data_IF_376478976245
#
_entry.id   IF_376478976245
#
_cell.length_a   1.000
_cell.length_b   1.000
_cell.length_c   1.000
_cell.angle_alpha   90.00
_cell.angle_beta   90.00
_cell.angle_gamma   90.00
#
_symmetry.space_group_name_H-M   'P 1'
#
loop_
_entity.id
_entity.type
_entity.pdbx_description
1 polymer ?
#
# COMPACT_ATOMS: atom_id res chain seq x y z
N UNK A 1 -20.95 22.30 -81.10
CA UNK A 1 -20.91 20.71 -80.48
C UNK A 1 -19.67 20.39 -79.76
N UNK A 2 -18.23 21.45 -79.87
CA UNK A 2 -17.26 21.30 -79.48
C UNK A 2 -17.59 22.27 -78.27
N UNK A 3 -18.32 23.34 -77.82
CA UNK A 3 -18.51 23.98 -76.44
C UNK A 3 -19.34 22.81 -75.53
N UNK A 4 -20.50 22.09 -76.16
CA UNK A 4 -21.02 21.09 -74.98
C UNK A 4 -20.27 20.05 -74.52
N UNK A 5 -18.52 19.35 -75.13
CA UNK A 5 -18.13 19.06 -74.69
C UNK A 5 -17.25 19.24 -73.35
N UNK A 6 -16.70 20.60 -73.40
CA UNK A 6 -16.01 21.20 -72.53
C UNK A 6 -16.79 22.07 -71.18
N UNK A 7 -18.43 21.87 -70.92
CA UNK A 7 -18.81 21.96 -70.10
C UNK A 7 -19.31 21.02 -69.36
N UNK A 8 -19.48 19.50 -70.21
CA UNK A 8 -19.71 18.97 -69.46
C UNK A 8 -18.58 17.87 -68.58
N UNK A 9 -17.30 17.58 -69.72
CA UNK A 9 -16.28 18.14 -68.85
C UNK A 9 -15.76 18.86 -67.71
N UNK A 10 -16.33 20.28 -67.29
CA UNK A 10 -15.77 20.77 -66.02
C UNK A 10 -16.78 20.71 -65.41
N UNK A 11 -18.48 19.81 -65.25
CA UNK A 11 -19.26 19.55 -64.61
C UNK A 11 -18.57 18.02 -63.96
N UNK A 12 -18.10 17.30 -64.87
CA UNK A 12 -17.68 15.98 -64.30
C UNK A 12 -16.18 15.72 -63.41
N UNK A 13 -15.17 17.22 -64.01
CA UNK A 13 -14.12 16.98 -62.66
C UNK A 13 -14.89 17.90 -61.50
N UNK A 14 -15.71 19.21 -61.77
CA UNK A 14 -16.33 19.95 -60.06
C UNK A 14 -17.16 18.56 -59.58
N UNK A 15 -17.57 17.49 -59.64
CA UNK A 15 -18.37 16.57 -58.90
C UNK A 15 -17.16 15.36 -58.22
N UNK A 16 -16.43 15.19 -59.34
CA UNK A 16 -15.38 13.91 -58.47
C UNK A 16 -14.73 15.09 -57.43
N UNK A 17 -14.20 15.92 -58.01
CA UNK A 17 -13.15 17.05 -56.80
C UNK A 17 -14.03 17.10 -55.68
N UNK A 18 -15.47 17.63 -55.58
CA UNK A 18 -16.24 17.43 -54.49
C UNK A 18 -16.59 16.43 -53.36
N UNK A 19 -16.55 14.98 -54.52
CA UNK A 19 -16.60 14.04 -54.05
C UNK A 19 -15.51 13.66 -52.68
N UNK A 20 -14.17 13.97 -53.48
CA UNK A 20 -12.70 13.70 -53.11
C UNK A 20 -12.63 14.65 -51.66
N UNK A 21 -13.23 15.89 -51.67
CA UNK A 21 -12.82 16.66 -50.65
C UNK A 21 -14.03 16.03 -49.26
N UNK A 22 -15.13 15.80 -49.81
CA UNK A 22 -16.11 15.14 -48.98
C UNK A 22 -15.29 13.96 -47.91
N UNK A 23 -14.67 12.52 -48.54
CA UNK A 23 -14.36 12.01 -48.38
C UNK A 23 -12.98 12.45 -47.45
N UNK A 24 -12.30 13.27 -47.56
CA UNK A 24 -11.15 14.00 -46.94
C UNK A 24 -12.03 14.38 -45.75
N UNK A 25 -12.95 15.57 -45.92
CA UNK A 25 -13.52 15.76 -44.45
C UNK A 25 -13.85 14.79 -43.52
N UNK A 26 -14.65 13.34 -43.86
CA UNK A 26 -14.91 12.28 -43.40
C UNK A 26 -13.75 11.22 -42.75
N UNK A 27 -12.85 11.17 -43.43
CA UNK A 27 -11.66 10.89 -42.80
C UNK A 27 -10.88 11.57 -42.05
N UNK A 28 -10.53 12.68 -42.27
CA UNK A 28 -10.34 13.79 -40.86
C UNK A 28 -11.52 13.79 -39.58
N UNK A 29 -12.75 13.55 -39.85
CA UNK A 29 -13.22 13.92 -38.52
C UNK A 29 -13.12 12.13 -37.88
N UNK A 30 -12.96 11.12 -38.94
CA UNK A 30 -12.84 10.25 -38.17
C UNK A 30 -11.18 10.16 -37.31
N UNK A 31 -10.37 10.30 -37.80
CA UNK A 31 -8.93 10.32 -37.12
C UNK A 31 -9.44 11.25 -36.21
N UNK A 32 -9.78 12.39 -35.90
CA UNK A 32 -10.19 13.07 -35.14
C UNK A 32 -11.18 12.74 -33.68
N UNK A 33 -12.01 11.78 -34.44
CA UNK A 33 -13.00 10.82 -33.49
C UNK A 33 -11.99 9.37 -32.65
N UNK A 34 -11.30 8.97 -33.76
CA UNK A 34 -10.60 8.04 -33.34
C UNK A 34 -9.61 8.40 -32.10
N UNK A 35 -8.86 9.67 -32.52
CA UNK A 35 -7.80 10.35 -31.55
C UNK A 35 -8.20 11.17 -30.22
N UNK A 36 -9.84 10.73 -29.75
CA UNK A 36 -10.24 11.49 -28.84
C UNK A 36 -10.81 9.90 -27.89
N UNK A 37 -10.40 8.75 -28.17
CA UNK A 37 -11.14 8.37 -26.93
C UNK A 37 -9.88 8.36 -25.88
N UNK A 38 -10.69 8.51 -24.68
CA UNK A 38 -10.50 8.91 -23.21
C UNK A 38 -9.54 7.78 -23.49
N UNK A 39 -8.37 7.90 -23.06
CA UNK A 39 -7.41 6.47 -22.51
C UNK A 39 -7.81 6.08 -20.79
N UNK A 40 -8.10 4.88 -20.89
CA UNK A 40 -9.01 4.57 -19.42
C UNK A 40 -8.06 4.19 -19.10
N UNK A 41 -7.19 5.02 -17.74
CA UNK A 41 -6.21 4.32 -16.86
C UNK A 41 -6.51 3.67 -16.22
N UNK A 42 -6.49 2.20 -15.97
CA UNK A 42 -7.08 0.71 -15.04
C UNK A 42 -5.83 1.42 -14.10
N UNK A 43 -6.26 2.09 -13.28
CA UNK A 43 -5.26 2.45 -11.87
C UNK A 43 -5.73 1.10 -10.62
N UNK A 44 -6.29 0.28 -10.64
CA UNK A 44 -6.72 -1.22 -9.90
C UNK A 44 -6.83 -1.86 -10.77
N UNK A 45 -6.33 -2.95 -10.93
CA UNK A 45 -6.97 -4.06 -10.88
C UNK A 45 -7.18 -4.69 -10.35
N UNK A 46 -8.26 -5.17 -9.72
CA UNK A 46 -8.80 -6.38 -8.71
C UNK A 46 -8.21 -7.61 -8.68
N UNK A 47 -7.14 -7.76 -8.39
CA UNK A 47 -6.18 -9.34 -8.47
C UNK A 47 -7.79 -9.65 -7.19
N UNK A 48 -7.73 -11.21 -7.55
CA UNK A 48 -8.57 -12.19 -6.73
C UNK A 48 -7.45 -12.36 -5.55
N UNK A 49 -7.49 -11.23 -4.72
CA UNK A 49 -6.78 -11.32 -2.92
C UNK A 49 -7.69 -11.78 -2.22
N UNK A 50 -7.11 -13.03 -1.84
CA UNK A 50 -7.93 -13.69 -0.93
C UNK A 50 -9.03 -12.16 0.01
N UNK A 51 -10.32 -13.08 0.07
CA UNK A 51 -11.45 -11.81 0.83
C UNK A 51 -11.43 -12.05 2.70
N UNK A 52 -10.59 -12.59 3.38
CA UNK A 52 -10.38 -13.47 4.49
C UNK A 52 -8.77 -13.17 4.39
N UNK A 53 -8.92 -12.39 5.82
CA UNK A 53 -7.48 -12.10 6.60
C UNK A 53 -6.95 -13.67 6.62
N UNK A 54 -5.77 -13.98 6.18
CA UNK A 54 -4.48 -15.65 6.35
C UNK A 54 -3.44 -15.12 6.55
N UNK A 55 -3.05 -16.56 6.98
CA UNK A 55 -1.68 -16.39 7.53
C UNK A 55 -1.13 -18.23 7.45
N UNK A 56 0.38 -17.53 7.06
CA UNK A 56 1.25 -18.64 6.24
C UNK A 56 2.16 -18.97 7.36
N UNK A 57 2.66 -20.08 7.53
CA UNK A 57 3.64 -20.25 8.69
C UNK A 57 4.86 -20.97 8.20
N UNK A 58 6.40 -20.32 8.01
CA UNK A 58 7.31 -20.80 7.84
C UNK A 58 7.08 -19.95 6.30
N UNK A 59 7.89 -20.88 5.56
CA UNK A 59 7.85 -20.92 4.05
C UNK A 59 7.04 -22.35 3.68
N UNK A 60 5.92 -22.41 4.41
CA UNK A 60 5.11 -23.40 3.53
C UNK A 60 4.07 -22.63 2.60
N UNK A 61 4.40 -23.65 1.31
CA UNK A 61 3.56 -23.30 0.28
C UNK A 61 1.79 -23.07 0.14
N UNK A 62 1.57 -23.42 1.54
CA UNK A 62 -0.42 -23.19 2.08
C UNK A 62 -0.36 -22.26 2.80
N UNK A 63 -1.00 -21.06 1.97
CA UNK A 63 -1.58 -20.18 2.61
C UNK A 63 -3.28 -20.05 3.00
N UNK A 64 -3.10 -20.48 4.24
CA UNK A 64 -4.57 -21.08 4.99
C UNK A 64 -5.58 -19.70 5.66
N UNK A 65 -6.80 -19.09 5.41
CA UNK A 65 -7.41 -18.92 6.57
C UNK A 65 -6.97 -18.51 7.80
N UNK A 66 -6.64 -17.76 8.68
CA UNK A 66 -6.29 -17.41 9.87
C UNK A 66 -7.28 -17.91 10.88
N UNK A 67 -8.14 -18.35 10.65
CA UNK A 67 -9.11 -19.19 11.23
C UNK A 67 -9.23 -20.94 11.43
N UNK A 68 -8.63 -21.45 10.45
CA UNK A 68 -8.29 -22.81 10.22
C UNK A 68 -6.99 -22.84 11.35
N UNK A 69 -5.90 -21.87 10.86
CA UNK A 69 -4.56 -21.73 11.27
C UNK A 69 -4.30 -21.47 12.87
N UNK A 70 -4.74 -20.97 13.80
CA UNK A 70 -5.16 -20.61 14.93
C UNK A 70 -5.88 -21.61 15.45
N UNK A 71 -7.07 -22.28 15.13
CA UNK A 71 -7.62 -23.53 15.56
C UNK A 71 -6.27 -24.99 15.70
N UNK A 72 -5.63 -24.61 14.78
CA UNK A 72 -4.38 -25.65 14.62
C UNK A 72 -3.49 -25.39 15.78
N UNK A 73 -3.28 -23.72 15.63
CA UNK A 73 -2.01 -23.58 16.56
C UNK A 73 -2.77 -23.36 18.13
N UNK A 74 -3.92 -23.09 18.44
CA UNK A 74 -4.94 -23.08 19.94
C UNK A 74 -3.97 -24.80 20.23
N UNK A 75 -3.76 -25.57 19.80
CA UNK A 75 -3.40 -26.96 20.50
C UNK A 75 -1.90 -26.70 20.78
N UNK A 76 -1.00 -25.95 20.54
CA UNK A 76 0.10 -25.14 21.27
C UNK A 76 0.13 -24.19 21.86
N UNK A 77 -0.69 -23.62 22.22
CA UNK A 77 -1.06 -22.52 23.42
C UNK A 77 -0.38 -21.04 23.01
N UNK A 78 -0.22 -20.71 21.91
CA UNK A 78 0.79 -19.43 21.95
C UNK A 78 -0.01 -18.30 21.70
N UNK A 79 -1.24 -18.34 20.57
CA UNK A 79 -1.73 -17.29 20.39
C UNK A 79 -3.71 -17.23 20.48
N UNK A 80 -4.48 -15.93 20.80
CA UNK A 80 -5.64 -15.91 21.04
C UNK A 80 -6.24 -14.75 20.17
N UNK A 81 -7.23 -15.62 19.18
CA UNK A 81 -7.91 -14.98 17.77
C UNK A 81 -9.12 -14.39 18.69
N UNK A 82 -9.25 -13.11 18.29
CA UNK A 82 -10.55 -12.82 18.36
C UNK A 82 -11.24 -12.16 16.82
N UNK A 83 -12.19 -11.43 16.78
CA UNK A 83 -12.74 -11.30 15.12
C UNK A 83 -11.58 -10.41 14.57
N UNK A 84 -10.93 -9.42 14.97
CA UNK A 84 -10.01 -8.25 14.46
C UNK A 84 -8.68 -8.12 15.31
N UNK A 85 -8.02 -8.93 15.84
CA UNK A 85 -6.88 -9.48 16.75
C UNK A 85 -6.59 -10.54 16.58
N UNK A 86 -5.21 -11.14 16.66
CA UNK A 86 -4.32 -12.07 17.44
C UNK A 86 -3.34 -11.50 18.06
N UNK A 87 -3.83 -12.38 19.43
CA UNK A 87 -2.67 -12.07 20.50
C UNK A 87 -1.64 -13.39 20.61
N UNK A 88 0.03 -12.77 20.99
CA UNK A 88 1.13 -13.65 21.18
C UNK A 88 1.30 -13.53 22.68
N UNK A 89 1.18 -12.50 23.16
CA UNK A 89 1.44 -11.66 24.95
C UNK A 89 1.74 -13.47 26.01
N UNK A 90 0.72 -14.17 25.24
CA UNK A 90 0.76 -15.09 26.61
C UNK A 90 1.30 -16.34 25.91
N UNK A 91 1.99 -16.28 24.70
CA UNK A 91 2.94 -17.26 24.65
C UNK A 91 4.05 -17.87 25.42
N UNK A 92 5.17 -16.31 25.84
CA UNK A 92 5.89 -16.51 26.84
C UNK A 92 5.76 -16.81 28.23
N UNK A 93 4.50 -16.14 29.10
CA UNK A 93 3.94 -16.59 30.04
C UNK A 93 3.79 -18.37 30.54
N UNK A 94 3.58 -19.07 28.92
CA UNK A 94 3.04 -20.82 29.08
C UNK A 94 5.13 -21.40 29.02
N UNK A 95 5.85 -20.60 28.59
CA UNK A 95 7.58 -21.01 28.62
C UNK A 95 8.02 -21.27 29.61
N UNK A 96 7.33 -20.09 30.62
CA UNK A 96 8.35 -20.97 31.99
C UNK A 96 8.17 -21.78 33.05
N UNK A 97 6.98 -22.81 32.33
CA UNK A 97 6.32 -24.05 33.09
C UNK A 97 6.99 -25.06 32.05
N UNK A 98 7.08 -25.49 30.85
CA UNK A 98 7.92 -26.56 30.11
C UNK A 98 9.01 -26.36 29.24
N UNK A 99 10.19 -27.13 29.32
CA UNK A 99 11.43 -26.95 28.73
C UNK A 99 11.47 -25.86 27.52
N UNK A 100 12.27 -24.85 28.24
CA UNK A 100 12.39 -23.62 27.23
C UNK A 100 13.56 -23.64 26.44
N UNK A 101 13.90 -25.25 26.15
CA UNK A 101 14.95 -25.40 24.95
C UNK A 101 14.82 -25.67 23.95
N UNK A 102 13.63 -26.10 23.48
CA UNK A 102 12.93 -26.84 22.11
C UNK A 102 12.31 -25.80 21.30
N UNK A 103 11.40 -25.16 21.34
CA UNK A 103 10.24 -24.13 20.77
C UNK A 103 11.36 -23.56 19.75
N UNK A 104 11.01 -24.08 17.90
CA UNK A 104 11.22 -24.01 16.83
C UNK A 104 11.08 -22.39 16.44
N UNK A 105 11.47 -21.07 16.31
CA UNK A 105 10.86 -20.15 16.08
C UNK A 105 10.17 -20.13 14.98
N UNK A 106 8.79 -19.84 14.68
CA UNK A 106 8.38 -19.98 13.54
C UNK A 106 8.14 -18.25 12.75
N UNK A 107 7.91 -18.35 11.74
CA UNK A 107 7.72 -17.06 11.08
C UNK A 107 6.18 -17.01 10.43
N UNK A 108 5.83 -16.06 10.94
CA UNK A 108 4.22 -16.15 10.43
C UNK A 108 4.28 -15.04 9.68
N UNK A 109 3.55 -14.73 8.72
CA UNK A 109 3.05 -14.20 7.43
C UNK A 109 1.33 -14.11 7.46
N UNK A 110 1.31 -12.59 7.87
CA UNK A 110 -0.05 -12.40 7.91
C UNK A 110 -0.55 -11.35 6.83
N UNK A 111 -1.44 -11.59 6.14
CA UNK A 111 -1.86 -11.00 5.12
C UNK A 111 -3.43 -10.80 5.07
N UNK A 112 -3.35 -9.17 5.35
CA UNK A 112 -4.66 -8.42 5.43
C UNK A 112 -5.04 -8.29 3.85
N UNK A 113 -6.66 -8.70 3.68
CA UNK A 113 -7.18 -8.13 2.11
C UNK A 113 -7.64 -6.66 2.15
N UNK A 114 -7.94 -6.48 1.23
CA UNK A 114 -8.87 -5.33 0.96
C UNK A 114 -9.85 -5.29 1.45
N UNK A 115 -10.78 -4.00 2.18
CA UNK A 115 -11.48 -3.40 2.78
C UNK A 115 -11.42 -4.47 4.14
N UNK A 116 -10.40 -4.78 4.77
CA UNK A 116 -10.43 -4.97 6.39
C UNK A 116 -9.13 -4.42 6.83
N UNK A 117 -9.30 -4.64 8.02
CA UNK A 117 -8.27 -3.68 9.35
C UNK A 117 -7.85 -4.83 10.07
N UNK A 118 -6.56 -4.73 10.70
CA UNK A 118 -6.44 -6.28 11.58
C UNK A 118 -5.28 -5.75 12.29
N UNK A 119 -5.50 -5.93 13.99
CA UNK A 119 -4.23 -5.84 15.34
C UNK A 119 -4.03 -7.44 15.33
N UNK A 120 -2.49 -7.11 15.88
CA UNK A 120 -1.46 -7.98 16.26
C UNK A 120 -1.16 -7.20 17.39
N UNK A 121 -1.03 -8.58 18.69
CA UNK A 121 -0.23 -8.17 19.61
C UNK A 121 1.01 -9.18 19.40
N UNK A 122 2.35 -8.61 19.13
CA UNK A 122 3.49 -9.75 19.41
C UNK A 122 4.00 -9.85 20.71
N UNK A 123 4.51 -11.16 20.92
CA UNK A 123 5.04 -11.95 21.97
C UNK A 123 5.63 -11.12 23.10
N UNK A 124 6.06 -9.96 22.69
CA UNK A 124 6.84 -8.79 23.87
C UNK A 124 5.77 -7.56 24.23
N UNK A 125 4.29 -7.74 23.45
CA UNK A 125 3.61 -6.64 24.00
C UNK A 125 3.75 -5.87 23.16
N UNK A 126 4.45 -5.43 22.17
CA UNK A 126 3.78 -4.51 20.56
C UNK A 126 2.65 -4.54 19.94
N UNK A 127 1.98 -3.84 20.34
CA UNK A 127 0.81 -3.36 19.18
C UNK A 127 1.06 -2.97 17.76
N UNK A 128 0.69 -3.59 16.93
CA UNK A 128 0.67 -3.67 15.27
C UNK A 128 -0.72 -3.89 14.71
N UNK A 129 -1.29 -2.22 14.18
CA UNK A 129 -2.24 -2.20 13.55
C UNK A 129 -1.99 -1.77 12.17
N UNK A 130 -2.61 -2.84 11.38
CA UNK A 130 -2.56 -3.34 9.66
C UNK A 130 -3.90 -2.76 9.17
N UNK A 131 -3.64 -1.51 7.81
CA UNK A 131 -4.38 -1.04 7.29
C UNK A 131 -4.82 -2.47 6.23
N UNK A 132 -5.70 -2.05 5.59
CA UNK A 132 -6.23 -2.88 4.08
C UNK A 132 -5.00 -3.14 2.79
N UNK A 133 -5.17 -4.30 2.52
CA UNK A 133 -4.42 -4.52 1.79
C UNK A 133 -2.73 -4.62 2.03
N UNK A 134 -2.14 -5.18 2.86
CA UNK A 134 -0.99 -5.05 4.15
C UNK A 134 -0.93 -6.30 4.55
N UNK A 135 0.91 -6.81 4.50
CA UNK A 135 1.40 -8.15 5.10
C UNK A 135 2.18 -7.35 5.95
N UNK A 136 1.93 -8.31 7.34
CA UNK A 136 3.56 -8.30 8.49
C UNK A 136 4.23 -9.53 7.95
N UNK A 137 5.03 -9.75 8.23
CA UNK A 137 6.04 -11.11 8.81
C UNK A 137 6.97 -10.92 9.96
N UNK A 138 6.55 -11.68 11.04
CA UNK A 138 6.98 -11.57 11.93
C UNK A 138 7.78 -12.79 12.61
N UNK A 139 8.36 -12.82 13.63
CA UNK A 139 8.83 -14.40 14.42
C UNK A 139 8.02 -14.39 15.74
N UNK A 140 7.42 -16.09 16.07
CA UNK A 140 6.53 -16.02 17.22
C UNK A 140 6.56 -15.48 18.22
N UNK A 141 8.63 -15.61 18.34
CA UNK A 141 9.29 -15.37 19.77
C UNK A 141 10.20 -14.50 19.28
N UNK A 142 10.63 -13.31 19.96
CA UNK A 142 12.03 -12.82 19.81
C UNK A 142 13.25 -13.57 20.25
N UNK A 143 13.64 -14.46 19.62
CA UNK A 143 14.97 -14.53 20.61
C UNK A 143 16.63 -13.75 20.55
N UNK A 144 16.43 -12.78 19.25
CA UNK A 144 18.26 -12.02 18.90
C UNK A 144 18.36 -10.85 19.77
N UNK A 145 19.23 -10.39 19.60
CA UNK A 145 19.80 -9.30 19.87
C UNK A 145 18.50 -7.61 19.53
N UNK A 146 18.33 -8.06 18.30
CA UNK A 146 16.96 -7.46 17.75
C UNK A 146 15.49 -7.91 17.58
N UNK A 147 14.40 -7.05 17.62
CA UNK A 147 13.32 -7.47 17.62
C UNK A 147 12.77 -7.12 16.25
N UNK A 148 12.95 -8.16 14.80
CA UNK A 148 12.53 -7.72 13.24
C UNK A 148 11.58 -8.05 13.07
N UNK A 149 10.88 -7.40 12.28
CA UNK A 149 9.75 -7.41 11.56
C UNK A 149 9.56 -6.78 10.27
N UNK A 150 9.09 -7.45 9.19
CA UNK A 150 8.89 -7.11 7.67
C UNK A 150 7.35 -6.47 7.33
N UNK A 151 7.26 -5.57 6.87
CA UNK A 151 6.00 -4.59 6.76
C UNK A 151 5.72 -4.21 5.23
N UNK A 152 4.80 -4.69 4.42
CA UNK A 152 4.29 -4.26 3.16
C UNK A 152 3.25 -3.54 3.61
N UNK A 153 2.80 -2.58 2.79
CA UNK A 153 1.28 -1.67 3.11
C UNK A 153 1.47 -0.80 3.94
N UNK A 154 0.57 -0.55 5.02
CA UNK A 154 0.35 0.22 6.15
C UNK A 154 0.28 -0.32 6.89
N UNK A 155 1.29 0.12 8.29
CA UNK A 155 0.67 -0.27 9.79
C UNK A 155 1.07 0.84 10.91
N UNK A 156 0.29 1.01 11.94
CA UNK A 156 0.56 1.65 12.95
C UNK A 156 1.33 0.96 13.97
N UNK A 157 2.49 1.40 14.51
CA UNK A 157 3.04 0.82 15.46
C UNK A 157 2.99 1.47 16.71
N UNK A 158 2.93 0.68 18.09
CA UNK A 158 2.92 1.02 19.04
C UNK A 158 3.87 0.06 19.57
N UNK A 159 5.40 0.09 19.82
CA UNK A 159 6.30 -0.87 20.41
C UNK A 159 6.35 -0.82 21.82
N UNK A 160 6.26 -1.70 22.58
CA UNK A 160 6.79 -1.77 24.03
C UNK A 160 8.12 -1.56 24.02
N UNK A 161 8.41 -0.54 24.80
CA UNK A 161 9.83 -0.24 25.56
C UNK A 161 10.78 -1.04 26.09
N UNK A 162 11.66 -1.33 25.00
CA UNK A 162 13.04 -2.24 25.67
C UNK A 162 14.48 -1.69 24.47
N UNK A 163 14.86 -0.75 25.68
CA UNK A 163 16.22 -0.33 25.06
C UNK A 163 17.74 -1.80 24.94
N UNK A 164 17.04 -2.70 25.08
CA UNK A 164 18.15 -3.51 25.47
C UNK A 164 18.20 -4.58 23.75
N UNK A 165 16.98 -4.83 23.57
CA UNK A 165 16.32 -5.28 21.82
C UNK A 165 15.52 -4.08 21.33
N UNK A 166 16.30 -3.59 20.62
CA UNK A 166 16.03 -2.61 19.39
C UNK A 166 14.57 -3.14 18.46
N UNK A 167 13.43 -2.39 18.10
CA UNK A 167 12.90 -2.96 17.49
C UNK A 167 13.16 -1.94 15.79
N UNK A 168 12.94 -3.36 15.35
CA UNK A 168 13.37 -2.96 13.82
C UNK A 168 12.29 -3.28 12.72
N UNK A 169 11.40 -2.49 12.03
CA UNK A 169 10.89 -2.79 10.64
C UNK A 169 11.43 -2.64 9.63
N UNK A 170 11.64 -3.38 8.45
CA UNK A 170 11.90 -3.72 7.55
C UNK A 170 10.71 -3.49 6.31
N UNK A 171 10.72 -2.44 5.60
CA UNK A 171 9.61 -1.73 4.61
C UNK A 171 10.03 -1.11 3.28
N UNK A 172 10.12 -1.80 2.34
CA UNK A 172 10.41 -1.28 0.97
C UNK A 172 12.14 -1.49 1.00
N UNK A 173 13.06 -0.03 0.80
CA UNK A 173 14.36 -0.14 1.03
C UNK A 173 14.39 0.89 2.19
N UNK A 174 13.48 0.66 2.75
CA UNK A 174 13.88 1.69 4.82
C UNK A 174 14.13 0.28 5.28
N UNK A 175 14.92 0.86 6.36
CA UNK A 175 14.93 -0.19 7.82
C UNK A 175 14.92 1.06 9.30
N UNK A 176 13.55 1.01 9.68
CA UNK A 176 13.10 2.00 10.59
C UNK A 176 13.62 1.03 12.30
N UNK A 177 14.43 1.48 12.89
CA UNK A 177 14.69 1.12 13.97
C UNK A 177 14.14 2.08 15.21
N UNK A 178 14.02 1.50 16.47
CA UNK A 178 12.78 2.29 17.64
C UNK A 178 13.47 1.35 18.93
N UNK A 179 13.17 1.96 20.08
CA UNK A 179 13.82 1.15 21.31
C UNK A 179 12.36 1.03 22.18
N UNK A 180 11.30 1.88 21.78
CA UNK A 180 9.86 2.37 22.42
C UNK A 180 8.83 3.02 22.18
N UNK A 181 8.10 3.08 20.64
CA UNK A 181 8.01 4.30 20.32
C UNK A 181 6.93 4.26 19.40
N UNK A 182 5.55 5.07 19.04
CA UNK A 182 4.37 4.79 18.51
C UNK A 182 4.65 5.79 17.00
N UNK A 183 4.28 5.49 15.92
CA UNK A 183 5.10 5.37 14.70
C UNK A 183 4.06 4.85 13.32
N UNK A 184 3.66 5.39 12.29
CA UNK A 184 3.46 5.00 11.17
C UNK A 184 3.86 4.28 10.14
N UNK A 185 3.91 3.67 9.36
CA UNK A 185 4.77 3.20 8.22
C UNK A 185 3.32 3.28 7.17
N UNK A 186 3.85 3.35 5.72
CA UNK A 186 2.62 3.08 4.79
C UNK A 186 4.16 3.11 3.14
N UNK A 187 4.08 1.65 3.28
CA UNK A 187 4.93 1.30 1.84
C UNK A 187 3.82 0.47 1.18
N UNK A 188 3.26 0.97 0.30
CA UNK A 188 2.29 0.05 -0.53
C UNK A 188 2.94 -0.01 -2.20
N UNK A 189 4.36 0.77 -2.20
CA UNK A 189 5.11 0.87 -2.99
C UNK A 189 6.83 0.62 -2.49
N UNK A 190 7.53 -0.20 -3.19
CA UNK A 190 8.93 0.05 -2.55
C UNK A 190 9.51 1.31 -2.59
N UNK A 191 9.01 2.36 -3.85
CA UNK A 191 9.85 3.43 -3.84
C UNK A 191 8.31 4.68 -3.43
N UNK A 192 7.91 4.31 -2.73
CA UNK A 192 6.98 5.01 -1.46
C UNK A 192 6.91 4.91 -0.39
N UNK A 193 8.14 4.74 0.28
CA UNK A 193 7.71 4.48 1.31
C UNK A 193 7.82 5.82 2.60
N UNK A 194 6.65 5.91 3.61
CA UNK A 194 6.61 6.82 4.03
C UNK A 194 6.59 6.51 5.75
N UNK A 195 7.36 7.02 6.97
CA UNK A 195 7.31 6.97 7.78
C UNK A 195 7.27 8.39 8.85
N UNK A 196 6.19 8.22 9.65
CA UNK A 196 5.45 9.30 10.16
C UNK A 196 5.91 9.05 12.09
N UNK A 197 6.08 9.57 12.87
CA UNK A 197 6.79 9.88 13.88
C UNK A 197 5.66 10.47 15.29
N UNK A 198 4.80 9.77 15.35
CA UNK A 198 4.01 9.99 17.01
C UNK A 198 4.76 10.60 17.76
N UNK A 199 4.56 9.11 18.52
CA UNK A 199 5.79 9.82 20.14
C UNK A 199 7.24 8.97 20.31
N UNK A 200 8.29 9.70 21.16
CA UNK A 200 9.19 8.59 21.02
C UNK A 200 10.29 9.31 20.17
N UNK A 201 11.54 8.46 19.52
CA UNK A 201 12.41 8.70 18.88
C UNK A 201 12.37 7.03 17.40
N UNK A 202 12.74 7.85 16.35
CA UNK A 202 12.70 6.79 15.37
C UNK A 202 14.02 7.18 14.67
N UNK A 203 14.75 6.47 14.21
CA UNK A 203 16.29 6.32 13.33
C UNK A 203 15.99 5.16 12.27
N UNK A 204 15.14 5.81 11.23
CA UNK A 204 15.24 5.85 9.50
C UNK A 204 16.59 5.39 8.84
N UNK A 205 16.81 4.55 8.20
CA UNK A 205 17.98 4.45 7.45
C UNK A 205 17.59 3.97 5.82
N UNK A 206 18.35 3.93 4.82
CA UNK A 206 18.11 2.60 4.13
C UNK A 206 18.78 1.72 4.01
N UNK A 207 18.35 0.39 3.25
CA UNK A 207 19.34 -1.02 3.77
C UNK A 207 20.57 -1.44 3.25
N UNK A 208 20.96 -0.01 2.48
CA UNK A 208 22.68 -0.17 2.33
C UNK A 208 23.18 0.42 3.44
N UNK A 209 22.40 1.29 4.54
CA UNK A 209 22.81 1.73 5.54
C UNK A 209 24.25 3.38 5.26
N UNK A 210 23.79 3.63 4.20
CA UNK A 210 24.36 5.00 3.52
C UNK A 210 23.97 6.35 3.62
N UNK A 211 22.24 6.42 4.05
CA UNK A 211 21.85 7.27 4.12
C UNK A 211 21.05 7.21 5.82
N UNK A 212 20.99 7.93 6.61
CA UNK A 212 20.38 7.85 7.88
C UNK A 212 19.69 8.81 8.37
N UNK A 213 18.56 9.13 8.91
CA UNK A 213 17.58 10.53 9.65
C UNK A 213 17.34 9.96 11.34
N UNK A 214 17.64 10.83 11.89
CA UNK A 214 17.13 10.80 13.07
C UNK A 214 15.66 11.98 13.00
N UNK A 215 14.41 11.24 13.49
CA UNK A 215 12.81 12.01 13.79
C UNK A 215 13.08 12.34 15.23
N UNK A 216 12.22 13.47 15.53
CA UNK A 216 11.35 14.22 16.45
C UNK A 216 9.87 14.00 16.15
N UNK A 217 8.84 13.50 17.13
CA UNK A 217 7.74 13.68 16.86
C UNK A 217 6.73 14.70 16.36
N UNK A 218 5.80 14.14 15.42
CA UNK A 218 5.72 15.43 14.25
C UNK A 218 6.28 15.62 13.38
N UNK A 219 6.95 14.64 13.12
CA UNK A 219 7.70 14.77 11.59
C UNK A 219 7.56 13.38 10.74
N UNK A 220 6.86 13.48 9.54
CA UNK A 220 7.11 12.38 8.29
C UNK A 220 8.35 12.41 7.57
N UNK A 221 9.01 11.46 7.35
CA UNK A 221 10.20 11.06 6.42
C UNK A 221 9.60 10.47 5.31
N UNK A 222 9.66 10.60 4.03
CA UNK A 222 10.05 9.85 2.43
C UNK A 222 11.28 9.74 2.24
N UNK A 223 11.60 8.60 1.58
CA UNK A 223 12.52 8.67 0.56
C UNK A 223 12.11 9.02 -0.48
N UNK A 224 13.46 9.64 -1.83
CA UNK A 224 12.62 9.97 -2.69
C UNK A 224 13.60 9.54 -3.72
N UNK A 225 13.28 9.63 -5.14
CA UNK A 225 13.77 8.92 -6.00
C UNK A 225 15.65 9.18 -6.48
N UNK A 226 16.28 10.30 -6.15
CA UNK A 226 17.92 10.15 -5.63
C UNK A 226 18.36 9.72 -4.70
N UNK A 227 17.45 9.13 -3.65
CA UNK A 227 18.03 8.04 -2.24
C UNK A 227 17.97 9.36 -1.49
N UNK A 228 17.67 10.72 -1.09
CA UNK A 228 17.82 11.17 -0.32
C UNK A 228 16.89 11.19 0.88
N UNK A 229 16.86 11.64 2.12
CA UNK A 229 15.05 11.64 2.74
C UNK A 229 14.73 12.95 2.75
N UNK A 230 13.56 13.27 2.38
CA UNK A 230 12.40 14.29 2.17
C UNK A 230 11.97 14.29 4.08
N UNK A 231 12.81 15.14 4.72
CA UNK A 231 11.53 15.33 6.15
C UNK A 231 10.49 16.71 5.94
N UNK A 232 9.77 16.33 6.36
CA UNK A 232 8.34 17.20 6.79
C UNK A 232 7.81 17.10 7.95
N UNK A 233 7.41 18.31 8.53
CA UNK A 233 6.35 18.37 9.51
C UNK A 233 5.06 18.23 9.13
N UNK A 234 4.43 17.08 10.06
CA UNK A 234 2.85 16.83 9.76
C UNK A 234 2.50 16.93 11.07
N UNK A 235 0.47 17.23 10.84
CA UNK A 235 -0.17 16.74 11.81
C UNK A 235 -0.47 15.53 11.95
N UNK A 236 -0.20 14.97 12.76
CA UNK A 236 -0.16 13.50 13.65
C UNK A 236 -1.58 12.90 13.64
N UNK A 237 -2.21 13.99 13.65
CA UNK A 237 -3.94 13.44 13.85
C UNK A 237 -4.40 12.75 12.96
N UNK A 238 -3.80 13.67 11.64
CA UNK A 238 -4.26 13.13 10.42
C UNK A 238 -3.59 11.58 9.90
N UNK A 239 -3.02 11.47 10.38
CA UNK A 239 -2.24 9.71 9.99
C UNK A 239 -2.91 8.86 11.21
N UNK A 240 -3.52 9.06 12.26
CA UNK A 240 -4.52 8.24 12.40
C UNK A 240 -5.94 7.98 12.08
N UNK A 241 -6.42 8.54 11.53
CA UNK A 241 -7.46 8.66 11.10
C UNK A 241 -7.82 7.17 10.34
N UNK A 242 -7.48 6.74 9.75
CA UNK A 242 -7.73 5.36 9.29
C UNK A 242 -7.87 4.23 10.31
N UNK A 243 -7.34 4.61 11.48
CA UNK A 243 -7.33 3.46 12.41
C UNK A 243 -8.70 3.56 13.20
N UNK A 244 -9.39 4.89 13.14
CA UNK A 244 -10.48 4.95 13.70
C UNK A 244 -11.46 4.73 12.61
N UNK A 245 -11.45 4.21 11.27
CA UNK A 245 -12.30 4.25 10.09
C UNK A 245 -12.65 5.56 9.25
N UNK A 246 -11.76 6.69 9.49
CA UNK A 246 -11.98 7.81 8.53
C UNK A 246 -10.81 8.18 7.92
N UNK A 247 -11.36 8.26 6.54
CA UNK A 247 -10.62 9.24 5.93
C UNK A 247 -9.80 10.64 6.03
N UNK A 248 -9.40 11.64 6.10
CA UNK A 248 -8.41 12.84 5.90
C UNK A 248 -7.52 13.27 4.35
N UNK A 249 -8.09 13.74 3.76
CA UNK A 249 -7.66 14.23 2.40
C UNK A 249 -6.96 15.79 2.66
N UNK A 250 -5.81 15.98 2.70
CA UNK A 250 -5.66 17.29 2.49
C UNK A 250 -4.36 17.89 1.24
N UNK A 251 -4.51 18.24 -0.01
CA UNK A 251 -3.60 18.60 -0.87
C UNK A 251 -3.34 17.49 -1.52
N UNK A 252 -4.15 16.26 -1.33
CA UNK A 252 -4.14 14.98 -2.28
C UNK A 252 -4.97 14.72 -3.72
N UNK A 253 -3.80 14.60 -4.89
CA UNK A 253 -4.59 13.75 -6.00
C UNK A 253 -5.30 13.30 -5.63
N UNK A 254 -6.50 13.55 -6.65
CA UNK A 254 -7.67 12.50 -6.76
C UNK A 254 -6.68 10.97 -7.25
N UNK A 255 -5.90 10.96 -7.90
CA UNK A 255 -5.86 9.18 -8.05
C UNK A 255 -5.42 8.73 -6.92
N UNK A 256 -4.54 9.43 -6.17
CA UNK A 256 -3.84 8.98 -4.73
C UNK A 256 -5.20 8.75 -3.77
N UNK A 257 -6.50 9.48 -3.76
CA UNK A 257 -7.18 9.53 -2.41
C UNK A 257 -7.98 8.28 -3.30
N UNK A 258 -8.43 8.42 -4.69
CA UNK A 258 -8.99 6.87 -4.97
C UNK A 258 -8.89 5.40 -4.95
N UNK A 259 -7.05 5.56 -4.67
CA UNK A 259 -6.20 4.36 -4.83
C UNK A 259 -6.95 4.11 -2.91
N UNK A 260 -6.66 4.69 -2.05
CA UNK A 260 -7.21 4.59 -0.68
C UNK A 260 -8.71 4.15 -0.66
N UNK A 261 -9.17 4.98 -0.87
CA UNK A 261 -10.70 4.50 -1.35
C UNK A 261 -11.02 3.06 -1.75
N UNK A 262 -10.11 2.87 -2.98
CA UNK A 262 -10.04 1.64 -3.32
C UNK A 262 -9.77 0.22 -2.51
N UNK A 263 -8.80 0.81 -1.56
CA UNK A 263 -8.43 -0.52 -0.62
C UNK A 263 -9.23 -0.50 0.28
N UNK A 264 -9.70 0.86 0.94
CA UNK A 264 -11.04 0.23 2.14
C UNK A 264 -12.15 -0.26 1.24
N UNK A 265 -12.50 -0.16 0.55
CA UNK A 265 -13.97 -0.55 0.13
C UNK A 265 -13.78 -2.26 -0.76
N UNK A 266 -12.78 -2.40 -1.09
CA UNK A 266 -12.11 -3.40 -2.23
C UNK A 266 -13.09 -2.87 -3.47
N UNK A 267 -13.05 -1.88 -4.29
CA UNK A 267 -13.47 -1.56 -5.15
C UNK A 267 -12.71 -1.27 -6.00
N UNK A 268 -12.80 -2.10 -7.33
CA UNK A 268 -12.05 -1.29 -8.33
C UNK A 268 -12.26 -0.13 -9.14
N UNK A 269 -11.34 0.94 -9.27
CA UNK A 269 -11.58 2.30 -9.40
C UNK A 269 -11.18 2.82 -10.84
N UNK A 270 -11.97 3.37 -11.50
CA UNK A 270 -10.94 3.63 -13.12
C UNK A 270 -11.60 4.93 -13.29
N UNK A 271 -10.99 5.85 -13.83
CA UNK A 271 -11.08 7.24 -14.05
C UNK A 271 -10.79 7.54 -15.77
N UNK A 272 -10.97 8.33 -16.44
CA UNK A 272 -10.81 8.92 -17.37
C UNK A 272 -10.69 10.03 -17.42
N UNK A 273 -9.32 10.43 -17.80
CA UNK A 273 -8.72 11.60 -17.56
C UNK A 273 -9.60 12.87 -18.30
N UNK A 274 -10.27 13.56 -17.67
CA UNK A 274 -10.82 14.79 -17.82
C UNK A 274 -9.59 15.61 -18.37
N UNK A 275 -9.07 16.17 -19.40
CA UNK A 275 -8.46 17.48 -19.65
C UNK A 275 -9.30 18.57 -18.96
N UNK A 276 -8.81 19.15 -17.77
CA UNK A 276 -8.95 20.63 -17.50
C UNK A 276 -8.89 21.39 -18.49
N UNK A 277 -10.02 21.84 -19.04
CA UNK A 277 -9.98 23.20 -19.81
C UNK A 277 -9.48 24.07 -19.25
N UNK A 278 -7.97 24.90 -19.63
CA UNK A 278 -7.78 25.65 -19.05
C UNK A 278 -8.65 26.59 -19.78
N UNK A 279 -9.43 27.27 -18.81
CA UNK A 279 -10.28 28.75 -19.44
C UNK A 279 -9.11 29.67 -19.15
N UNK A 280 -8.63 29.99 -20.42
CA UNK A 280 -8.09 31.21 -20.61
C UNK A 280 -9.02 32.13 -20.17
N UNK A 281 -8.49 33.21 -19.28
CA UNK A 281 -9.53 34.30 -18.82
C UNK A 281 -8.65 35.66 -19.34
#
# INVERSE_FOLDING_TARGET
>A
SKNDRRKNTRILWASVTGVAAAVAIILVLRAMMISSQPEIIKVFQANHIAQEVTLQVNDEKEIKPLKEVVESLSSYSTAQLSSKEIDYSRALLQTETKEVGKQKVQIHRLSIPRGETFKVVLSEGTEVFLNSDSRLAYPTVFKGKERVVSLEGEAYFKVAKDAAHPFIVKSGNLQIRVLGTEFNVRSYSPTDVRVTLITGKVAVSDTCGVHSVEMVPGQSVQLSSDGTFAVNEVDIESFLYWKEGFFYFDDVALVDMMKEIGRWYNIAVSYTHLRAHETDS
#
